data_IF_891460006522
#
_entry.id   IF_891460006522
#
_cell.length_a   1.000
_cell.length_b   1.000
_cell.length_c   1.000
_cell.angle_alpha   90.00
_cell.angle_beta   90.00
_cell.angle_gamma   90.00
#
_symmetry.space_group_name_H-M   'P 1'
#
loop_
_entity.id
_entity.type
_entity.pdbx_description
1 polymer ?
#
# COMPACT_ATOMS: atom_id res chain seq x y z
N UNK A 1 2.37 -5.51 15.07
CA UNK A 1 0.50 -4.51 14.23
C UNK A 1 -0.06 -5.56 13.32
N UNK A 2 0.83 -5.52 12.67
CA UNK A 2 -0.37 -6.40 11.33
C UNK A 2 -0.80 -8.19 11.71
N UNK A 3 -0.30 -8.57 12.67
CA UNK A 3 -1.05 -9.83 13.17
C UNK A 3 -2.08 -9.52 13.63
N UNK A 4 -1.77 -9.06 14.47
CA UNK A 4 -3.30 -8.35 15.22
C UNK A 4 -4.94 -7.82 14.24
N UNK A 5 -4.06 -7.02 13.31
CA UNK A 5 -5.67 -6.30 12.53
C UNK A 5 -5.98 -8.09 11.63
N UNK A 6 -4.95 -8.82 11.55
CA UNK A 6 -5.45 -9.97 10.59
C UNK A 6 -6.39 -11.06 11.98
N UNK A 7 -5.87 -10.71 12.86
CA UNK A 7 -6.45 -12.01 13.86
C UNK A 7 -7.73 -11.28 14.14
N UNK A 8 -7.86 -10.15 14.08
CA UNK A 8 -9.61 -9.41 14.62
C UNK A 8 -10.12 -9.71 13.59
N UNK A 9 -10.08 -10.15 12.22
CA UNK A 9 -10.95 -10.99 10.86
C UNK A 9 -10.83 -9.82 9.87
N UNK A 10 -10.16 -8.88 10.08
CA UNK A 10 -10.14 -7.59 8.96
C UNK A 10 -10.00 -7.87 7.57
N UNK A 11 -10.85 -8.06 6.86
CA UNK A 11 -10.13 -8.58 5.09
C UNK A 11 -9.55 -7.42 4.55
N UNK A 12 -9.71 -5.92 4.40
CA UNK A 12 -9.10 -4.77 3.93
C UNK A 12 -8.60 -4.14 4.46
N UNK A 13 -7.39 -3.55 4.46
CA UNK A 13 -6.64 -2.41 4.97
C UNK A 13 -6.51 -1.30 3.57
N UNK A 14 -6.89 -0.25 3.84
CA UNK A 14 -6.93 0.59 2.76
C UNK A 14 -5.07 1.83 3.80
N UNK A 15 -3.87 1.96 2.82
CA UNK A 15 -3.34 2.86 3.12
C UNK A 15 -3.10 4.12 2.17
N UNK A 16 -3.31 5.30 2.89
CA UNK A 16 -3.38 6.67 2.20
C UNK A 16 -2.04 7.35 2.60
N UNK A 17 -1.51 7.46 1.32
CA UNK A 17 0.55 7.80 1.72
C UNK A 17 -0.09 9.54 0.52
N UNK A 18 0.37 10.66 1.13
CA UNK A 18 0.38 12.08 0.94
C UNK A 18 1.70 12.50 0.40
N UNK A 19 1.91 13.21 -0.52
CA UNK A 19 2.83 14.13 -0.56
C UNK A 19 2.02 15.90 -0.98
N UNK A 20 2.50 16.76 -0.67
CA UNK A 20 1.99 17.85 -1.42
C UNK A 20 1.25 18.05 -2.71
N UNK A 21 1.86 17.61 -3.93
CA UNK A 21 1.53 17.55 -5.38
C UNK A 21 0.77 16.18 -5.64
N UNK A 22 0.92 14.91 -5.15
CA UNK A 22 0.24 13.74 -5.06
C UNK A 22 0.72 12.94 -6.28
N UNK A 23 2.27 13.39 -6.77
CA UNK A 23 2.73 12.84 -8.24
C UNK A 23 3.95 12.34 -7.81
N UNK A 24 4.85 12.92 -6.80
CA UNK A 24 6.47 12.16 -7.08
C UNK A 24 6.54 11.06 -5.61
N UNK A 25 6.55 11.72 -4.63
CA UNK A 25 7.12 11.01 -3.05
C UNK A 25 5.72 10.09 -2.95
N UNK A 26 4.52 10.53 -2.95
CA UNK A 26 3.45 9.24 -2.27
C UNK A 26 3.75 8.51 -3.63
N UNK A 27 3.50 8.58 -4.72
CA UNK A 27 3.72 7.34 -5.59
C UNK A 27 5.04 6.39 -5.78
N UNK A 28 6.14 7.34 -5.67
CA UNK A 28 7.45 6.47 -5.15
C UNK A 28 7.51 5.27 -4.10
N UNK A 29 6.82 5.60 -3.40
CA UNK A 29 6.76 5.20 -1.49
C UNK A 29 5.47 4.25 -1.79
N UNK A 30 4.68 4.39 -2.42
CA UNK A 30 3.59 3.72 -2.61
C UNK A 30 3.69 2.39 -3.52
N UNK A 31 4.40 2.40 -4.32
CA UNK A 31 4.69 1.93 -5.13
C UNK A 31 6.12 0.81 -4.68
N UNK A 32 7.03 1.47 -3.90
CA UNK A 32 8.09 0.56 -3.36
C UNK A 32 7.28 0.12 -1.91
N UNK A 33 6.47 0.43 -1.49
CA UNK A 33 5.62 -0.74 -0.48
C UNK A 33 5.20 -1.63 -0.64
N UNK A 34 4.40 -1.73 -2.17
CA UNK A 34 4.08 -2.84 -3.09
C UNK A 34 4.53 -3.81 -3.18
N UNK A 35 6.44 -3.51 -3.29
CA UNK A 35 7.26 -4.35 -4.22
C UNK A 35 8.00 -4.96 -2.76
N UNK A 36 7.57 -4.48 -1.76
CA UNK A 36 8.64 -4.88 -0.54
C UNK A 36 7.74 -5.90 -0.02
N UNK A 37 5.63 -5.50 0.35
CA UNK A 37 4.77 -6.30 0.79
C UNK A 37 4.60 -7.57 -0.27
N UNK A 38 5.29 -7.62 -1.84
CA UNK A 38 5.07 -8.48 -2.88
C UNK A 38 6.26 -9.45 -2.62
N UNK A 39 7.51 -8.80 -2.18
CA UNK A 39 8.87 -9.96 -2.09
C UNK A 39 9.25 -10.28 -0.66
N UNK A 40 8.43 -9.57 0.56
CA UNK A 40 8.84 -9.55 1.95
C UNK A 40 8.33 -11.27 2.31
N UNK A 41 9.17 -12.15 3.25
CA UNK A 41 9.29 -12.97 3.68
C UNK A 41 8.33 -13.12 5.17
N UNK A 42 8.03 -11.39 5.53
CA UNK A 42 7.33 -11.36 6.92
C UNK A 42 6.13 -11.63 7.13
N UNK A 43 5.30 -11.94 6.06
CA UNK A 43 4.04 -12.11 6.05
C UNK A 43 4.07 -13.36 5.13
N UNK A 44 4.30 -14.13 4.53
CA UNK A 44 4.37 -14.83 3.91
C UNK A 44 2.86 -16.35 4.00
N UNK A 45 3.33 -16.17 5.48
CA UNK A 45 1.68 -17.14 5.90
C UNK A 45 0.53 -16.53 5.17
N UNK A 46 0.38 -15.46 4.89
CA UNK A 46 -0.81 -14.68 4.59
C UNK A 46 -0.62 -14.63 3.05
N UNK A 47 -2.24 -14.87 2.50
CA UNK A 47 -2.35 -14.70 1.34
C UNK A 47 -2.86 -13.13 1.09
N UNK A 48 -1.62 -12.17 0.66
CA UNK A 48 -1.94 -10.32 0.84
C UNK A 48 -1.89 -10.30 -0.61
N UNK A 49 -3.24 -9.47 -1.23
CA UNK A 49 -3.07 -9.05 -2.13
C UNK A 49 -3.23 -7.79 -2.06
N UNK A 50 -2.13 -6.97 -2.98
CA UNK A 50 -1.44 -5.47 -2.65
C UNK A 50 -2.32 -4.49 -4.16
N UNK A 51 -2.39 -3.45 -3.91
CA UNK A 51 -3.26 -3.07 -4.97
C UNK A 51 -2.54 -1.47 -5.04
N UNK A 52 -1.99 -0.95 -6.00
CA UNK A 52 -1.92 1.02 -5.67
C UNK A 52 -2.78 1.41 -6.49
N UNK A 53 -3.21 2.76 -5.91
CA UNK A 53 -4.03 3.70 -6.80
C UNK A 53 -3.28 5.11 -6.52
N UNK A 54 -3.26 5.85 -7.75
CA UNK A 54 -2.66 6.86 -7.25
C UNK A 54 -3.52 8.11 -8.16
N UNK A 55 -4.19 8.49 -6.84
CA UNK A 55 -5.19 9.87 -6.91
C UNK A 55 -5.10 10.76 -7.73
N UNK A 56 -3.89 11.45 -8.14
CA UNK A 56 -3.46 12.55 -8.57
C UNK A 56 -2.79 12.55 -9.98
N UNK A 57 -2.17 11.29 -10.38
CA UNK A 57 -1.73 11.20 -11.61
C UNK A 57 -2.93 11.15 -12.46
N UNK A 58 -2.80 11.92 -13.83
CA UNK A 58 -3.63 11.72 -14.50
C UNK A 58 -4.58 12.61 -14.80
N UNK A 59 -4.47 13.84 -13.66
CA UNK A 59 -5.85 14.90 -13.63
C UNK A 59 -4.67 16.07 -13.91
N UNK A 60 -3.88 16.27 -14.31
CA UNK A 60 -3.31 17.22 -15.14
C UNK A 60 -4.35 18.30 -16.26
N UNK A 61 -4.62 19.53 -16.03
CA UNK A 61 -4.92 20.43 -16.73
C UNK A 61 -4.63 20.72 -17.94
#
# INVERSE_FOLDING_TARGET
MALGFINEGRKFLTLAIGCTGGKHRSVAITEELLNRLKNGNKLNKFKINSQATHRDLGREI
#
